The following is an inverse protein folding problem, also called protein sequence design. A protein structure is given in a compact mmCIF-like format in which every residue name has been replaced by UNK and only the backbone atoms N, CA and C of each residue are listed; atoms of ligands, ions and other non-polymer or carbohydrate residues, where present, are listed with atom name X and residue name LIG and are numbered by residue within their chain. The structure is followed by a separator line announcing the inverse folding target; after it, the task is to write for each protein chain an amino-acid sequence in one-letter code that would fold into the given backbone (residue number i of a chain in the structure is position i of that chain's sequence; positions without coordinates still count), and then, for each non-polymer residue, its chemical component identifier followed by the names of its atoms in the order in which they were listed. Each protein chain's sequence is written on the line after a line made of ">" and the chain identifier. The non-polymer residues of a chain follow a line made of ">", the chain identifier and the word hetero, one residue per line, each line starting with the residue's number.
data_IF_735067207225
#
_entry.id   IF_735067207225
#
_cell.length_a   1.000
_cell.length_b   1.000
_cell.length_c   1.000
_cell.angle_alpha   90.00
_cell.angle_beta   90.00
_cell.angle_gamma   90.00
#
_symmetry.space_group_name_H-M   'P 1'
#
loop_
_entity.id
_entity.type
_entity.pdbx_description
1 polymer ?
#
# COMPACT_ATOMS: atom_id res chain seq x y z
N UNK A 1 3.03 4.98 -9.72
CA UNK A 1 2.09 3.84 -9.96
C UNK A 1 2.65 2.18 -9.75
N UNK A 2 2.10 1.31 -9.90
CA UNK A 2 2.29 0.42 -10.14
C UNK A 2 2.30 -0.39 -11.61
N UNK A 3 3.30 -0.51 -11.78
CA UNK A 3 3.13 -1.18 -13.34
C UNK A 3 2.81 -2.57 -13.78
N UNK A 4 2.18 -2.44 -15.01
CA UNK A 4 1.71 -4.39 -15.40
C UNK A 4 2.86 -5.19 -14.99
N UNK A 5 2.58 -6.51 -14.38
CA UNK A 5 3.41 -7.41 -13.42
C UNK A 5 2.90 -8.68 -13.80
N UNK A 6 3.87 -9.66 -14.93
CA UNK A 6 3.30 -10.87 -15.06
C UNK A 6 4.33 -11.80 -14.44
N UNK A 7 4.22 -12.37 -13.29
CA UNK A 7 5.29 -13.32 -12.48
C UNK A 7 4.35 -14.26 -11.80
N UNK A 8 5.22 -15.32 -11.80
CA UNK A 8 4.80 -16.83 -11.38
C UNK A 8 3.25 -17.00 -11.45
N UNK A 9 3.21 -16.83 -13.02
CA UNK A 9 1.92 -17.03 -13.27
C UNK A 9 0.54 -16.19 -13.37
N UNK A 10 1.10 -15.30 -12.56
CA UNK A 10 -0.01 -14.07 -11.75
C UNK A 10 0.37 -12.82 -12.96
N UNK A 11 -0.85 -12.23 -12.98
CA UNK A 11 -0.92 -10.81 -13.98
C UNK A 11 -1.81 -10.29 -12.41
N UNK A 12 -0.97 -8.93 -12.31
CA UNK A 12 -1.16 -7.64 -11.69
C UNK A 12 -1.37 -6.60 -13.14
N UNK A 13 -2.63 -5.83 -12.82
CA UNK A 13 -3.08 -4.76 -13.94
C UNK A 13 -1.85 -3.42 -13.38
N UNK A 14 -1.66 -2.85 -14.54
CA UNK A 14 -0.79 -1.62 -14.42
C UNK A 14 -2.64 -0.61 -13.01
N UNK A 15 -1.52 0.54 -12.52
CA UNK A 15 -3.10 1.41 -12.08
C UNK A 15 -2.16 2.63 -11.07
N UNK A 16 -2.83 3.68 -10.88
CA UNK A 16 -2.15 4.82 -10.22
C UNK A 16 -2.52 4.41 -8.86
N UNK A 17 -2.13 4.85 -7.67
CA UNK A 17 -1.98 4.93 -6.40
C UNK A 17 -2.70 5.74 -5.58
N UNK A 18 -3.61 5.81 -5.15
CA UNK A 18 -4.65 6.57 -4.38
C UNK A 18 -4.65 6.39 -2.92
N UNK A 19 -4.22 7.34 -2.10
CA UNK A 19 -4.20 7.28 -0.37
C UNK A 19 -5.65 8.43 -0.28
N UNK A 20 -6.89 7.66 0.32
CA UNK A 20 -8.00 8.27 0.49
C UNK A 20 -7.73 8.75 2.06
N UNK A 21 -8.53 9.70 2.72
CA UNK A 21 -9.09 10.11 3.94
C UNK A 21 -9.39 8.98 4.66
N UNK A 22 -9.92 8.29 4.46
CA UNK A 22 -10.50 6.99 4.77
C UNK A 22 -10.81 7.74 6.44
N UNK A 23 -10.93 6.56 7.10
CA UNK A 23 -11.89 6.13 8.65
C UNK A 23 -11.27 5.35 9.54
N UNK A 24 -10.94 5.49 10.72
CA UNK A 24 -10.53 4.70 12.05
C UNK A 24 -11.99 4.14 12.85
N UNK A 25 -12.31 2.97 12.66
CA UNK A 25 -13.44 2.26 13.66
C UNK A 25 -13.08 1.21 14.34
N UNK A 26 -11.90 0.90 14.86
CA UNK A 26 -11.18 0.15 15.83
C UNK A 26 -9.94 -0.70 15.82
N UNK A 27 -9.34 -0.78 16.96
CA UNK A 27 -7.85 -1.37 16.01
C UNK A 27 -7.80 -2.17 15.23
N UNK A 28 -6.58 -2.37 14.43
CA UNK A 28 -6.63 -2.90 12.91
C UNK A 28 -7.94 -2.59 12.20
N UNK A 29 -8.95 -2.23 12.88
CA UNK A 29 -10.19 -1.88 11.76
C UNK A 29 -10.43 -0.11 11.13
N UNK A 30 -9.66 -0.06 9.74
CA UNK A 30 -10.20 1.14 9.09
C UNK A 30 -9.16 1.17 7.88
N UNK A 31 -9.48 2.37 7.14
CA UNK A 31 -8.49 2.51 5.94
C UNK A 31 -7.98 3.92 5.77
N UNK A 32 -7.06 4.33 5.00
CA UNK A 32 -6.48 5.66 4.65
C UNK A 32 -5.65 6.75 5.67
N UNK A 33 -5.79 7.55 5.77
CA UNK A 33 -5.18 8.78 6.32
C UNK A 33 -4.98 8.89 7.94
N UNK A 34 -6.55 8.61 8.19
CA UNK A 34 -7.23 8.67 9.58
C UNK A 34 -6.86 7.66 10.08
N UNK A 35 -7.04 6.58 9.96
CA UNK A 35 -6.09 5.03 10.43
C UNK A 35 -5.20 4.66 10.23
N UNK A 36 -4.46 5.12 9.22
CA UNK A 36 -2.52 4.98 9.60
C UNK A 36 -2.26 5.94 10.66
N UNK A 37 -2.51 7.52 10.64
CA UNK A 37 -2.20 7.95 11.93
C UNK A 37 -2.99 7.46 13.38
N UNK A 38 -3.93 7.18 13.28
CA UNK A 38 -4.48 6.23 14.09
C UNK A 38 -3.87 5.28 15.18
N UNK A 39 -3.74 4.42 14.15
CA UNK A 39 -2.64 3.28 14.64
C UNK A 39 -1.38 3.64 14.83
N UNK A 40 -0.67 4.11 14.55
CA UNK A 40 0.69 4.76 13.73
C UNK A 40 1.35 5.73 14.27
N UNK A 41 0.77 6.55 14.79
CA UNK A 41 1.11 8.33 14.94
C UNK A 41 2.39 7.96 15.86
N UNK A 42 2.08 7.19 17.04
CA UNK A 42 3.58 7.30 18.11
C UNK A 42 5.28 6.55 17.00
N UNK A 43 4.87 5.80 16.17
CA UNK A 43 6.13 5.38 15.60
C UNK A 43 6.32 6.31 14.40
N UNK A 44 5.51 6.89 14.03
CA UNK A 44 5.91 8.13 12.85
C UNK A 44 6.01 9.31 13.26
N UNK A 45 5.93 9.86 14.71
CA UNK A 45 6.15 10.91 14.99
C UNK A 45 7.93 10.81 15.65
N UNK A 46 8.69 9.85 15.90
CA UNK A 46 9.77 9.54 15.91
C UNK A 46 10.52 9.11 14.93
N UNK A 47 10.20 9.42 13.81
CA UNK A 47 10.54 9.13 12.33
C UNK A 47 10.39 10.60 11.89
N UNK A 48 10.01 11.46 12.39
CA UNK A 48 10.01 12.90 12.20
C UNK A 48 8.81 13.11 11.41
N UNK A 49 7.40 12.68 11.50
CA UNK A 49 5.93 12.67 10.43
C UNK A 49 5.15 12.90 12.31
N UNK A 50 5.00 14.61 12.04
CA UNK A 50 4.17 14.66 13.28
C UNK A 50 2.88 15.86 13.66
N UNK A 51 2.58 15.23 12.12
CA UNK A 51 1.02 15.27 11.85
C UNK A 51 0.03 14.55 10.69
N UNK A 52 -0.92 14.40 11.06
CA UNK A 52 -1.71 13.44 10.03
C UNK A 52 -1.48 13.98 9.27
N UNK A 53 -1.48 14.91 8.44
CA UNK A 53 -0.70 15.60 7.22
C UNK A 53 0.16 14.80 6.62
N UNK A 54 1.74 14.57 7.30
CA UNK A 54 2.57 13.93 7.44
C UNK A 54 2.21 12.76 6.71
N UNK A 55 1.28 11.84 6.97
CA UNK A 55 1.22 10.28 6.58
C UNK A 55 1.29 10.33 4.88
N UNK A 56 0.52 11.54 4.26
CA UNK A 56 0.92 11.50 2.52
C UNK A 56 2.48 11.56 2.72
N UNK A 57 3.07 12.14 2.92
CA UNK A 57 4.90 12.52 2.77
C UNK A 57 5.32 10.84 3.12
N UNK A 58 4.55 10.69 3.88
CA UNK A 58 5.35 9.00 4.94
C UNK A 58 5.16 7.75 3.38
N UNK A 59 3.54 8.06 3.13
CA UNK A 59 3.24 6.80 1.95
C UNK A 59 4.15 7.15 0.83
N UNK A 60 4.64 9.03 0.41
CA UNK A 60 5.45 9.16 -0.37
C UNK A 60 6.70 8.22 -0.67
N UNK A 61 7.17 8.74 0.49
CA UNK A 61 8.61 8.51 1.02
C UNK A 61 9.36 6.39 0.50
N UNK A 62 8.24 6.25 0.67
CA UNK A 62 7.77 4.89 0.71
C UNK A 62 7.73 4.21 -0.97
N UNK A 63 6.68 4.89 -1.56
CA UNK A 63 6.23 4.48 -2.58
C UNK A 63 7.14 5.30 -3.69
N UNK A 64 8.51 4.88 -3.69
CA UNK A 64 9.47 5.45 -4.62
C UNK A 64 9.80 4.96 -5.79
N UNK A 65 10.36 5.27 -6.96
CA UNK A 65 11.10 4.36 -7.71
C UNK A 65 12.01 3.37 -7.79
N UNK A 66 11.76 1.94 -7.77
CA UNK A 66 12.66 1.02 -7.12
C UNK A 66 12.16 0.53 -5.94
N UNK A 67 10.79 0.39 -5.23
CA UNK A 67 10.41 0.44 -4.16
C UNK A 67 10.16 -1.24 -4.40
N UNK A 68 9.91 -2.06 -3.97
CA UNK A 68 9.67 -3.42 -3.89
C UNK A 68 8.59 -3.78 -4.02
N UNK A 69 7.65 -4.20 -4.84
CA UNK A 69 6.71 -4.68 -5.18
C UNK A 69 6.51 -6.31 -4.18
N UNK A 70 6.19 -6.51 -3.60
CA UNK A 70 5.40 -7.82 -2.64
C UNK A 70 3.98 -8.07 -3.37
N UNK A 71 3.74 -9.47 -3.67
CA UNK A 71 2.06 -9.92 -3.45
C UNK A 71 1.75 -10.82 -2.77
N UNK A 72 0.76 -10.78 -2.11
CA UNK A 72 0.29 -12.07 -1.20
C UNK A 72 -0.85 -13.04 -2.46
N UNK A 73 -0.50 -14.02 -1.94
CA UNK A 73 -0.75 -15.06 -3.03
C UNK A 73 -2.27 -16.02 -2.22
N UNK A 74 -2.30 -15.55 -1.07
CA UNK A 74 -2.92 -16.52 -0.34
C UNK A 74 -4.21 -15.68 0.55
N UNK A 75 -5.27 -15.21 -0.46
CA UNK A 75 -6.51 -14.57 0.10
C UNK A 75 -7.14 -15.64 -0.24
N UNK A 76 -7.92 -16.17 1.12
CA UNK A 76 -8.78 -17.36 1.43
C UNK A 76 -10.62 -17.30 0.44
N UNK A 77 -10.36 -16.30 -0.06
CA UNK A 77 -11.78 -15.71 -0.64
C UNK A 77 -11.70 -15.46 -2.15
N UNK A 78 -10.54 -15.73 -2.42
CA UNK A 78 -9.70 -15.93 -4.36
C UNK A 78 -9.50 -14.97 -5.30
N UNK A 79 -10.08 -13.43 -4.76
CA UNK A 79 -9.96 -12.44 -5.30
C UNK A 79 -9.51 -11.23 -4.93
N UNK A 80 -8.66 -11.13 -3.75
CA UNK A 80 -8.25 -10.10 -3.14
C UNK A 80 -6.44 -10.37 -3.24
N UNK A 81 -5.79 -9.58 -3.84
CA UNK A 81 -4.36 -9.09 -3.74
C UNK A 81 -3.71 -8.22 -3.10
N UNK A 82 -3.43 -7.97 -2.06
CA UNK A 82 -3.00 -7.14 -1.19
C UNK A 82 -1.62 -6.95 -1.69
N UNK A 83 -1.70 -6.15 -2.20
CA UNK A 83 0.10 -5.76 -3.02
C UNK A 83 1.24 -4.70 -2.03
N UNK A 84 1.88 -5.35 -1.67
CA UNK A 84 2.76 -4.63 -0.28
C UNK A 84 4.03 -4.03 -0.82
N UNK A 85 3.97 -2.66 -0.75
CA UNK A 85 5.75 -2.00 -1.35
C UNK A 85 6.12 -1.82 -0.32
N UNK A 86 7.10 -1.99 -0.42
CA UNK A 86 8.42 -1.77 0.33
C UNK A 86 9.82 -1.15 0.34
N UNK A 87 10.02 -0.75 1.56
CA UNK A 87 11.50 0.38 1.02
C UNK A 87 11.95 0.34 2.26
N UNK A 88 13.21 0.69 2.61
CA UNK A 88 13.88 0.57 4.25
C UNK A 88 13.01 1.62 5.23
N UNK A 89 12.29 2.31 4.89
CA UNK A 89 11.55 2.84 5.58
C UNK A 89 10.34 2.83 6.25
N UNK A 90 9.67 1.78 5.39
CA UNK A 90 8.45 1.05 6.00
C UNK A 90 7.86 -0.06 4.99
N UNK A 91 6.46 -0.14 5.06
CA UNK A 91 5.55 -0.42 3.79
C UNK A 91 4.79 -0.11 4.04
N UNK A 92 3.28 -0.26 2.89
CA UNK A 92 2.34 0.48 2.32
C UNK A 92 1.81 -1.05 1.57
N UNK A 93 0.18 -1.05 2.77
CA UNK A 93 -0.27 -2.13 1.86
C UNK A 93 -1.60 -1.67 0.63
N UNK A 94 -1.51 -1.86 -0.21
CA UNK A 94 -2.57 -1.71 -1.31
C UNK A 94 -3.49 -2.64 -1.68
N UNK A 95 -4.53 -1.99 -1.95
CA UNK A 95 -5.92 -3.21 -2.27
C UNK A 95 -6.12 -2.62 -3.95
N UNK A 96 -5.88 -3.78 -4.86
CA UNK A 96 -6.36 -3.58 -6.19
C UNK A 96 -7.73 -3.30 -6.23
N UNK A 97 -8.55 -2.13 -6.71
CA UNK A 97 -9.88 -1.99 -7.57
C UNK A 97 -9.98 -1.80 -9.13
N UNK A 98 -11.32 -2.36 -9.30
CA UNK A 98 -11.42 -1.99 -10.82
C UNK A 98 -11.70 -0.10 -10.81
N UNK A 99 -11.86 -0.01 -11.92
CA UNK A 99 -11.72 1.44 -12.10
C UNK A 99 -11.64 1.72 -13.68
N UNK A 100 -12.96 1.41 -14.29
CA UNK A 100 -13.02 0.84 -16.07
C UNK A 100 -12.82 2.69 -16.55
N UNK A 101 -13.08 3.86 -15.82
CA UNK A 101 -12.92 5.04 -15.97
C UNK A 101 -11.18 5.59 -16.52
N UNK A 102 -10.73 4.75 -15.94
CA UNK A 102 -9.15 4.60 -16.00
C UNK A 102 -8.81 4.10 -17.24
N UNK A 103 -7.26 4.84 -17.67
CA UNK A 103 -6.58 3.52 -18.94
C UNK A 103 -6.23 2.56 -18.52
N UNK A 104 -6.19 2.51 -17.53
CA UNK A 104 -5.30 0.50 -17.30
C UNK A 104 -6.39 -0.20 -16.50
N UNK A 105 -7.96 0.70 -16.36
CA UNK A 105 -9.22 -0.20 -15.97
C UNK A 105 -9.00 -0.71 -14.27
N UNK A 106 -8.32 0.34 -13.75
CA UNK A 106 -7.41 -0.32 -12.35
C UNK A 106 -7.11 0.70 -11.27
N UNK A 107 -7.30 0.63 -10.17
CA UNK A 107 -6.56 1.61 -9.22
C UNK A 107 -6.02 0.75 -7.76
N UNK A 108 -5.10 1.58 -7.40
CA UNK A 108 -4.40 0.56 -6.29
C UNK A 108 -5.04 1.60 -5.12
N UNK A 109 -5.87 1.35 -3.87
CA UNK A 109 -5.88 2.12 -2.77
C UNK A 109 -5.13 1.50 -1.93
N UNK A 110 -4.46 2.93 -0.67
CA UNK A 110 -3.62 2.71 0.29
C UNK A 110 -4.31 2.14 1.32
N UNK A 111 -4.37 0.84 2.16
CA UNK A 111 -5.45 0.41 2.91
C UNK A 111 -4.90 0.91 4.41
N UNK A 112 -3.42 0.60 4.65
CA UNK A 112 -2.69 0.87 5.79
C UNK A 112 -1.10 0.68 5.51
N UNK A 113 -0.08 1.42 6.46
CA UNK A 113 1.13 1.42 6.37
C UNK A 113 2.25 1.46 7.73
N UNK A 114 3.04 0.43 7.53
CA UNK A 114 4.03 -0.18 9.10
C UNK A 114 5.12 0.48 8.83
N UNK A 115 5.62 0.88 10.18
CA UNK A 115 6.77 1.18 10.04
C UNK A 115 7.84 -0.20 10.39
N UNK A 116 7.20 -1.02 10.70
CA UNK A 116 7.77 -2.74 10.45
C UNK A 116 8.22 -3.34 9.07
N UNK A 117 9.34 -4.08 9.14
CA UNK A 117 9.79 -4.44 7.31
C UNK A 117 9.70 -5.97 7.56
N UNK A 118 8.55 -6.40 7.90
CA UNK A 118 8.02 -7.96 8.59
C UNK A 118 6.95 -8.09 7.43
N UNK A 119 7.37 -8.55 5.53
CA UNK A 119 6.51 -8.96 4.90
C UNK A 119 6.30 -10.42 4.72
N UNK A 120 5.84 -11.44 4.67
CA UNK A 120 5.98 -12.86 4.57
C UNK A 120 5.51 -13.39 3.02
N UNK A 121 5.56 -12.20 2.40
CA UNK A 121 5.71 -12.15 0.71
C UNK A 121 6.25 -12.82 0.27
N UNK A 122 5.85 -12.85 -1.15
CA UNK A 122 6.83 -12.57 -2.45
C UNK A 122 6.57 -11.62 -3.31
N UNK A 123 8.14 -11.70 -3.43
CA UNK A 123 8.65 -9.90 -4.18
C UNK A 123 8.01 -11.06 -5.88
N UNK A 124 7.37 -9.87 -6.58
CA UNK A 124 7.07 -10.00 -7.70
C UNK A 124 7.57 -8.63 -8.58
N UNK A 125 7.77 -7.65 -8.10
CA UNK A 125 8.46 -6.62 -9.17
C UNK A 125 8.88 -5.13 -8.41
N UNK A 126 9.43 -4.13 -9.29
CA UNK A 126 9.47 -2.79 -8.08
C UNK A 126 8.48 -1.96 -9.15
N UNK A 127 8.40 -0.59 -8.26
CA UNK A 127 7.57 0.65 -8.64
C UNK A 127 8.21 1.09 -9.81
N UNK A 128 7.49 1.27 -10.71
CA UNK A 128 8.48 2.82 -12.09
C UNK A 128 8.60 4.27 -11.27
#
# INVERSE_FOLDING_TARGET
>A
MIPEIVSKGEWIPAGEIFLRVGRHTGPNRGFGVRHIWAEHEKELTKMGYHTINDVARYISDIIRPGAKIYCEFNSAAGRHRPTVLKSPLGLVVLEPREAPETASGHIYTVVTAYTKRTAHDVLVGNVQ
#
